data_IF_313800361228
#
_entry.id   IF_313800361228
#
_cell.length_a   1.000
_cell.length_b   1.000
_cell.length_c   1.000
_cell.angle_alpha   90.00
_cell.angle_beta   90.00
_cell.angle_gamma   90.00
#
_symmetry.space_group_name_H-M   'P 1'
#
loop_
_entity.id
_entity.type
_entity.pdbx_description
1 polymer ?
#
# COMPACT_ATOMS: atom_id res chain seq x y z
N UNK A 1 -2.67 -8.95 1.43
CA UNK A 1 -1.70 -8.78 1.88
C UNK A 1 -0.98 -10.12 2.44
N UNK A 2 0.31 -10.72 2.20
CA UNK A 2 0.35 -11.45 3.00
C UNK A 2 2.06 -11.33 3.71
N UNK A 3 2.04 -11.23 5.36
CA UNK A 3 3.68 -11.35 5.90
C UNK A 3 3.73 -13.33 5.20
N UNK A 4 5.28 -13.10 5.15
CA UNK A 4 5.91 -14.67 4.93
C UNK A 4 7.15 -14.15 5.45
N UNK A 5 7.78 -15.09 6.49
CA UNK A 5 8.94 -15.74 6.93
C UNK A 5 10.20 -15.82 5.64
N UNK A 6 11.40 -14.67 5.54
CA UNK A 6 11.89 -15.54 4.33
C UNK A 6 12.87 -16.32 4.43
N UNK A 7 12.94 -16.64 5.62
CA UNK A 7 13.89 -17.75 5.89
C UNK A 7 13.32 -19.29 6.21
N UNK A 8 12.31 -19.38 6.67
CA UNK A 8 11.57 -20.78 6.84
C UNK A 8 10.02 -20.51 5.95
N UNK A 9 10.01 -19.98 5.22
CA UNK A 9 8.45 -19.78 4.35
C UNK A 9 7.67 -19.43 4.74
N UNK A 10 7.06 -19.72 6.51
CA UNK A 10 6.21 -19.45 7.38
C UNK A 10 5.20 -18.40 7.09
N UNK A 11 4.37 -18.72 7.13
CA UNK A 11 2.98 -17.23 6.77
C UNK A 11 2.72 -16.81 8.43
N UNK A 12 3.32 -16.09 8.67
CA UNK A 12 3.24 -15.43 9.87
C UNK A 12 1.76 -14.60 10.04
N UNK A 13 0.90 -14.11 8.84
CA UNK A 13 -0.45 -13.66 8.65
C UNK A 13 -0.42 -13.19 6.86
N UNK A 14 -1.88 -13.16 7.23
CA UNK A 14 -2.63 -12.79 5.57
C UNK A 14 -3.88 -11.96 5.99
N UNK A 15 -3.77 -10.81 5.45
CA UNK A 15 -4.48 -10.07 5.78
C UNK A 15 -5.08 -8.58 4.46
N UNK A 16 -6.15 -8.28 4.72
CA UNK A 16 -6.76 -7.62 3.03
C UNK A 16 -6.90 -8.24 1.96
N UNK A 17 -6.95 -7.62 1.07
CA UNK A 17 -7.91 -8.07 -0.33
C UNK A 17 -7.85 -7.09 -1.60
N UNK A 18 -6.68 -6.96 -2.03
CA UNK A 18 -6.07 -5.40 -2.52
C UNK A 18 -5.66 -5.76 -4.39
N UNK A 19 -6.20 -7.20 -4.69
CA UNK A 19 -6.23 -7.38 -6.14
C UNK A 19 -4.84 -7.29 -6.67
N UNK A 20 -4.74 -6.91 -7.39
CA UNK A 20 -3.71 -6.42 -8.58
C UNK A 20 -2.67 -5.37 -7.99
N UNK A 21 -3.02 -4.99 -6.51
CA UNK A 21 -2.69 -3.75 -5.99
C UNK A 21 -1.07 -3.64 -5.86
N UNK A 22 -0.51 -2.45 -6.10
CA UNK A 22 1.16 -2.49 -5.65
C UNK A 22 1.13 -2.33 -3.74
N UNK A 23 2.60 -2.20 -3.85
CA UNK A 23 3.24 -2.00 -2.66
C UNK A 23 4.35 -1.32 -2.35
N UNK A 24 4.75 -0.50 -1.42
CA UNK A 24 5.78 0.28 -1.12
C UNK A 24 5.88 0.09 0.53
N UNK A 25 7.09 -0.73 1.02
CA UNK A 25 7.03 -0.03 2.45
C UNK A 25 8.17 1.49 2.59
N UNK A 26 7.55 1.94 3.74
CA UNK A 26 8.63 2.98 4.34
C UNK A 26 7.79 3.46 5.53
N UNK A 27 8.78 4.04 6.78
CA UNK A 27 8.66 4.51 7.97
C UNK A 27 8.17 3.48 8.64
N UNK A 28 8.37 2.17 9.14
CA UNK A 28 7.70 1.08 9.39
C UNK A 28 6.33 0.80 9.14
N UNK A 29 5.92 1.44 7.66
CA UNK A 29 4.59 1.49 7.32
C UNK A 29 5.09 0.32 5.64
N UNK A 30 3.86 -0.47 5.36
CA UNK A 30 3.17 -0.83 4.20
C UNK A 30 1.93 0.71 3.31
N UNK A 31 2.22 0.57 2.64
CA UNK A 31 1.44 1.53 1.51
C UNK A 31 1.29 0.63 0.01
N UNK A 32 -0.49 0.57 1.01
CA UNK A 32 -0.79 -0.76 -0.34
C UNK A 32 -2.22 0.50 -1.63
N UNK A 33 -1.55 0.59 -2.91
CA UNK A 33 -2.29 0.91 -3.98
C UNK A 33 -3.04 -0.24 -4.38
N UNK A 34 -4.18 -0.44 -4.42
CA UNK A 34 -5.19 -1.28 -4.61
C UNK A 34 -5.41 -1.07 -6.02
N UNK A 35 -6.28 -2.38 -6.81
CA UNK A 35 -6.23 -2.24 -8.09
C UNK A 35 -7.09 -1.73 -8.69
N UNK A 36 -8.06 -1.13 -7.25
CA UNK A 36 -9.78 -0.59 -7.70
C UNK A 36 -9.09 1.38 -7.18
N UNK A 37 -7.79 1.83 -7.01
CA UNK A 37 -7.11 2.88 -6.68
C UNK A 37 -7.39 3.26 -5.17
N UNK A 38 -7.49 2.65 -4.50
CA UNK A 38 -7.62 2.96 -2.78
C UNK A 38 -6.19 2.85 -2.53
N UNK A 39 -6.06 4.00 -1.26
CA UNK A 39 -4.34 3.70 -0.88
C UNK A 39 -4.62 3.28 0.82
N UNK A 40 -4.26 2.26 0.97
CA UNK A 40 -4.32 1.27 2.27
C UNK A 40 -3.04 1.72 2.98
N UNK A 41 -2.64 2.09 4.18
CA UNK A 41 -1.72 1.95 4.97
C UNK A 41 -1.64 0.35 5.92
N UNK A 42 -0.97 -0.07 6.17
CA UNK A 42 -1.22 -0.95 6.80
C UNK A 42 0.64 -0.75 7.93
N UNK A 43 0.32 -1.28 8.96
CA UNK A 43 1.86 -1.17 9.79
C UNK A 43 2.45 -2.74 9.04
N UNK A 44 4.08 -2.41 8.67
CA UNK A 44 5.14 -3.11 8.64
C UNK A 44 5.31 -4.00 9.63
N UNK A 45 4.54 -4.85 10.62
CA UNK A 45 4.82 -5.97 11.73
C UNK A 45 4.12 -6.82 11.32
N UNK A 46 5.14 -8.33 11.72
CA UNK A 46 5.26 -9.35 11.25
C UNK A 46 4.63 -10.08 12.50
N UNK A 47 3.86 -9.86 13.44
CA UNK A 47 3.21 -10.30 14.68
C UNK A 47 1.69 -10.58 14.20
N UNK A 48 1.33 -9.37 13.07
CA UNK A 48 -0.18 -9.03 13.02
C UNK A 48 -0.61 -8.25 11.71
N UNK A 49 -1.53 -8.64 11.25
CA UNK A 49 -1.70 -7.64 10.16
C UNK A 49 -2.55 -6.13 11.15
N UNK A 50 -2.17 -5.05 10.72
CA UNK A 50 -2.80 -3.44 11.48
C UNK A 50 -3.00 -2.32 10.51
N UNK A 51 -4.58 -2.98 10.01
CA UNK A 51 -4.65 -1.49 8.88
C UNK A 51 -4.72 -0.42 9.99
N UNK A 52 -4.06 0.70 8.95
CA UNK A 52 -4.10 2.39 9.96
C UNK A 52 -5.34 3.07 9.54
N UNK A 53 -5.18 3.10 8.22
CA UNK A 53 -6.38 4.03 7.34
C UNK A 53 -6.10 3.25 5.90
N UNK A 54 -7.62 3.77 5.65
CA UNK A 54 -8.09 3.64 3.70
C UNK A 54 -8.85 4.71 3.29
N UNK A 55 -8.27 5.11 1.99
CA UNK A 55 -8.89 6.28 1.51
C UNK A 55 -8.88 5.99 0.00
N UNK A 56 -10.34 6.40 -0.99
CA UNK A 56 -9.82 6.00 -2.77
C UNK A 56 -8.88 7.55 -2.91
N UNK A 57 -7.94 7.06 -3.32
CA UNK A 57 -6.92 7.69 -4.14
C UNK A 57 -7.19 8.60 -5.59
N UNK A 58 -7.74 7.47 -6.06
CA UNK A 58 -7.84 7.20 -7.47
C UNK A 58 -9.04 6.32 -7.90
N UNK A 59 -9.80 6.59 -9.25
CA UNK A 59 -11.01 6.25 -9.66
C UNK A 59 -10.52 5.87 -10.69
N UNK A 60 -10.88 4.24 -10.95
CA UNK A 60 -10.63 3.08 -12.01
C UNK A 60 -10.04 2.12 -11.49
N UNK A 61 -8.87 1.62 -12.69
CA UNK A 61 -8.00 0.42 -12.76
C UNK A 61 -6.81 1.14 -12.84
N UNK A 62 -6.23 0.39 -11.41
CA UNK A 62 -4.92 1.08 -11.13
C UNK A 62 -3.93 -0.09 -10.80
N UNK A 63 -2.85 -0.20 -11.47
CA UNK A 63 -1.86 -0.94 -11.38
C UNK A 63 -0.42 -0.70 -11.03
N UNK A 64 -0.37 0.91 -11.10
CA UNK A 64 0.93 1.47 -11.29
C UNK A 64 1.53 1.37 -9.71
N UNK A 65 2.72 1.17 -9.54
CA UNK A 65 3.62 0.73 -8.28
C UNK A 65 3.32 2.43 -7.30
N UNK A 66 2.81 2.63 -6.27
CA UNK A 66 3.43 4.19 -5.46
C UNK A 66 4.66 4.47 -5.49
N UNK A 67 4.39 6.01 -5.72
CA UNK A 67 6.03 6.64 -5.22
C UNK A 67 6.59 7.04 -4.27
N UNK A 68 7.07 7.41 -3.88
CA UNK A 68 7.60 8.96 -2.43
C UNK A 68 8.58 9.58 -2.76
N UNK A 69 8.37 11.06 -2.92
CA UNK A 69 9.20 11.89 -3.22
C UNK A 69 9.34 13.30 -2.54
N UNK A 70 10.46 13.81 -1.91
CA UNK A 70 10.10 15.02 -0.88
C UNK A 70 8.96 15.21 -0.43
N UNK A 71 8.74 13.90 1.00
CA UNK A 71 7.73 13.73 1.60
C UNK A 71 6.29 13.86 0.82
N UNK A 72 5.90 13.54 -0.36
CA UNK A 72 5.21 13.13 -0.89
C UNK A 72 4.77 11.77 -1.28
N UNK A 73 3.32 11.27 -1.44
CA UNK A 73 2.81 9.71 -1.76
C UNK A 73 2.08 10.36 -3.47
N UNK A 74 3.34 9.87 -4.19
CA UNK A 74 2.44 9.81 -5.89
C UNK A 74 1.94 8.57 -6.03
N UNK A 75 0.77 8.76 -6.46
CA UNK A 75 -0.38 7.86 -6.95
C UNK A 75 -0.58 8.12 -8.63
N UNK A 76 -0.22 7.28 -9.39
CA UNK A 76 -1.26 7.31 -10.76
C UNK A 76 -1.97 6.29 -11.05
N UNK A 77 -2.96 6.18 -12.50
CA UNK A 77 -3.03 5.04 -12.92
C UNK A 77 -3.31 5.67 -14.64
N UNK A 78 -3.50 5.08 -15.45
CA UNK A 78 -4.15 5.36 -17.10
C UNK A 78 -4.72 7.25 -17.37
N UNK A 79 -5.20 7.50 -16.39
CA UNK A 79 -5.95 8.47 -16.84
C UNK A 79 -5.59 9.67 -15.62
N UNK A 80 -5.29 8.95 -14.59
CA UNK A 80 -5.22 10.70 -13.39
C UNK A 80 -3.78 9.73 -12.59
N UNK A 81 -3.56 11.13 -11.62
CA UNK A 81 -2.34 11.14 -10.92
C UNK A 81 -3.11 12.02 -9.50
N UNK A 82 -2.58 11.22 -8.15
CA UNK A 82 -2.82 12.21 -7.49
C UNK A 82 -1.55 12.70 -6.27
N UNK A 83 -1.45 13.46 -5.25
CA UNK A 83 -0.28 13.71 -4.70
C UNK A 83 -0.72 14.01 -3.16
N UNK A 84 -0.14 13.35 -2.17
CA UNK A 84 -0.91 13.23 -1.18
C UNK A 84 0.43 13.72 -0.50
N UNK A 85 0.16 14.75 0.55
CA UNK A 85 1.47 15.11 1.84
C UNK A 85 1.52 14.69 2.25
N UNK A 86 2.61 14.12 2.59
CA UNK A 86 3.43 13.09 3.94
C UNK A 86 3.40 13.98 5.38
N UNK A 87 3.85 15.46 5.01
CA UNK A 87 4.10 16.32 6.35
C UNK A 87 3.10 16.78 6.69
N UNK A 88 3.11 17.37 7.78
CA UNK A 88 1.90 18.59 7.94
C UNK A 88 2.26 19.89 7.36
#
# INVERSE_FOLDING_TARGET
LTCVDAQTGERKWKGGRYGYGQLLAASGHLIVLTDTGEVVLVKADPAAYTEVTKFAALRGKTWNVPAIAGGRLLVRNDTEMACYSLTE
#
